data_IF_190042113747
#
_entry.id   IF_190042113747
#
_cell.length_a   1.000
_cell.length_b   1.000
_cell.length_c   1.000
_cell.angle_alpha   90.00
_cell.angle_beta   90.00
_cell.angle_gamma   90.00
#
_symmetry.space_group_name_H-M   'P 1'
#
loop_
_entity.id
_entity.type
_entity.pdbx_description
1 polymer ?
#
# COMPACT_ATOMS: atom_id res chain seq x y z
N UNK A 1 19.76 -5.77 -4.40
CA UNK A 1 18.59 -6.53 -4.69
C UNK A 1 17.30 -6.18 -4.86
N UNK A 2 17.11 -4.89 -5.33
CA UNK A 2 16.13 -4.05 -5.61
C UNK A 2 16.09 -4.01 -7.02
N UNK A 3 16.37 -4.76 -7.95
CA UNK A 3 16.25 -4.54 -9.02
C UNK A 3 15.22 -5.34 -10.91
N UNK A 4 14.27 -5.61 -9.91
CA UNK A 4 12.92 -6.27 -10.41
C UNK A 4 11.88 -5.36 -10.20
N UNK A 5 11.82 -4.15 -9.26
CA UNK A 5 10.72 -3.24 -9.82
C UNK A 5 10.52 -2.04 -10.02
N UNK A 6 12.29 -1.49 -10.07
CA UNK A 6 12.41 -0.11 -10.42
C UNK A 6 11.65 0.50 -12.29
N UNK A 7 11.02 -0.16 -12.74
CA UNK A 7 10.28 0.63 -13.89
C UNK A 7 8.38 -0.19 -14.20
N UNK A 8 7.96 -0.20 -12.46
CA UNK A 8 6.33 -0.19 -13.02
C UNK A 8 5.79 -0.49 -11.82
N UNK A 9 5.48 0.90 -11.42
CA UNK A 9 4.62 1.38 -9.98
C UNK A 9 3.52 -0.04 -9.62
N UNK A 10 2.94 -0.10 -10.79
CA UNK A 10 1.57 -1.33 -10.66
C UNK A 10 2.28 -2.57 -10.14
N UNK A 11 3.36 -3.38 -10.75
CA UNK A 11 4.13 -4.77 -10.30
C UNK A 11 4.14 -4.33 -8.72
N UNK A 12 5.18 -2.85 -8.77
CA UNK A 12 6.14 -3.58 -7.53
C UNK A 12 5.21 -3.02 -6.29
N UNK A 13 3.75 -2.40 -6.35
CA UNK A 13 2.53 -2.26 -5.17
C UNK A 13 2.15 -3.79 -5.01
N UNK A 14 1.80 -4.54 -6.54
CA UNK A 14 1.57 -5.72 -6.25
C UNK A 14 2.60 -6.64 -5.63
N UNK A 15 3.50 -6.61 -6.06
CA UNK A 15 4.98 -7.49 -5.16
C UNK A 15 4.95 -7.19 -3.38
N UNK A 16 4.97 -5.66 -3.56
CA UNK A 16 5.30 -5.43 -2.24
C UNK A 16 4.03 -5.86 -1.42
N UNK A 17 2.64 -5.07 -1.83
CA UNK A 17 1.51 -5.10 -1.18
C UNK A 17 1.22 -7.20 -0.89
N UNK A 18 1.57 -7.91 -1.14
CA UNK A 18 1.78 -9.64 -1.23
C UNK A 18 2.61 -9.82 -0.20
N UNK A 19 4.16 -8.86 -0.08
CA UNK A 19 5.26 -9.02 0.43
C UNK A 19 4.36 -9.09 2.06
N UNK A 20 3.71 -8.02 2.21
CA UNK A 20 3.09 -7.04 3.45
C UNK A 20 2.26 -8.13 3.86
N UNK A 21 1.23 -8.31 3.50
CA UNK A 21 0.27 -9.37 3.93
C UNK A 21 0.78 -10.67 4.02
N UNK A 22 1.77 -11.40 3.61
CA UNK A 22 2.86 -12.47 4.37
C UNK A 22 3.35 -11.62 5.72
N UNK A 23 4.03 -11.10 5.69
CA UNK A 23 4.44 -10.73 6.63
C UNK A 23 3.68 -10.35 7.51
N UNK A 24 2.51 -9.57 7.76
CA UNK A 24 1.51 -9.39 8.59
C UNK A 24 0.60 -10.82 9.16
N UNK A 25 0.09 -11.95 7.54
CA UNK A 25 -0.19 -13.11 8.40
C UNK A 25 0.63 -14.18 9.10
N UNK A 26 2.24 -13.91 8.82
CA UNK A 26 3.64 -14.54 9.48
C UNK A 26 3.58 -14.19 10.64
N UNK A 27 3.52 -12.50 11.20
CA UNK A 27 2.97 -12.18 12.64
C UNK A 27 2.14 -12.36 13.31
N UNK A 28 0.76 -12.54 12.70
CA UNK A 28 -0.51 -13.17 13.13
C UNK A 28 -0.47 -14.55 13.43
N UNK A 29 0.55 -15.38 13.29
CA UNK A 29 0.50 -16.79 13.50
C UNK A 29 1.61 -17.39 14.21
N UNK A 30 2.45 -16.37 14.49
CA UNK A 30 3.71 -16.31 15.44
C UNK A 30 3.62 -15.20 16.64
N UNK A 31 4.74 -15.60 18.01
CA UNK A 31 4.69 -14.93 18.57
C UNK A 31 5.85 -14.88 19.29
N UNK A 32 6.32 -13.42 20.35
CA UNK A 32 7.34 -13.10 20.44
C UNK A 32 7.98 -12.04 19.62
N UNK A 33 9.19 -12.34 19.80
CA UNK A 33 10.30 -11.15 18.69
C UNK A 33 9.96 -11.77 17.18
N UNK A 34 9.75 -13.02 16.69
CA UNK A 34 9.28 -13.22 15.48
C UNK A 34 8.26 -12.52 14.59
N UNK A 35 7.15 -12.05 15.62
CA UNK A 35 5.80 -11.50 15.33
C UNK A 35 6.28 -9.99 14.99
N UNK A 36 6.96 -9.40 16.26
CA UNK A 36 7.85 -8.07 16.04
C UNK A 36 8.62 -7.91 14.14
N UNK A 37 9.27 -8.94 14.17
CA UNK A 37 10.37 -8.73 12.90
C UNK A 37 9.69 -8.84 11.56
N UNK A 38 8.66 -9.42 12.00
CA UNK A 38 7.55 -9.68 10.95
C UNK A 38 6.59 -8.27 10.72
N UNK A 39 6.20 -8.34 11.34
CA UNK A 39 5.14 -6.64 11.43
C UNK A 39 6.18 -5.28 10.88
N UNK A 40 7.38 -5.46 11.53
CA UNK A 40 8.56 -4.37 10.99
C UNK A 40 9.15 -4.46 9.35
N UNK A 41 9.03 -5.42 9.44
CA UNK A 41 8.94 -5.58 7.33
C UNK A 41 8.44 -5.18 6.46
N UNK A 42 6.88 -5.75 7.44
CA UNK A 42 5.77 -5.51 6.42
C UNK A 42 5.53 -3.70 6.54
N UNK A 43 6.31 -3.04 7.59
CA UNK A 43 5.93 -1.26 7.54
C UNK A 43 7.14 -1.03 6.89
N UNK A 44 8.11 -2.27 6.93
CA UNK A 44 9.07 -1.08 5.88
C UNK A 44 8.55 -1.31 4.46
N UNK A 45 7.82 -2.44 3.74
CA UNK A 45 7.06 -2.00 2.38
C UNK A 45 6.53 -1.55 1.83
N UNK A 46 5.73 -0.91 2.89
CA UNK A 46 4.84 0.32 3.29
C UNK A 46 5.08 1.14 2.43
N UNK A 47 6.68 2.16 2.99
CA UNK A 47 7.53 2.88 2.53
C UNK A 47 7.21 3.25 0.83
N UNK A 48 7.42 2.30 -0.06
CA UNK A 48 7.55 2.29 -1.33
C UNK A 48 6.23 2.16 -2.38
N UNK A 49 4.99 1.69 -1.43
CA UNK A 49 4.01 1.47 -2.14
C UNK A 49 3.16 3.12 -2.08
N UNK A 50 3.47 3.94 -0.85
CA UNK A 50 3.15 5.50 -1.29
C UNK A 50 3.20 6.01 -2.62
N UNK A 51 4.76 6.36 -2.87
CA UNK A 51 5.15 6.73 -4.09
C UNK A 51 4.70 5.80 -5.14
N UNK A 52 4.04 5.12 -5.26
CA UNK A 52 3.69 3.91 -6.27
C UNK A 52 2.27 4.54 -6.54
N UNK A 53 1.66 4.40 -5.27
CA UNK A 53 0.04 4.73 -5.12
C UNK A 53 -0.42 5.95 -5.71
N UNK A 54 0.52 7.14 -5.36
CA UNK A 54 0.90 8.26 -6.20
C UNK A 54 1.05 8.65 -7.44
N UNK A 55 2.03 7.73 -7.89
CA UNK A 55 2.37 8.19 -9.30
C UNK A 55 1.21 7.17 -10.05
N UNK A 56 0.52 6.11 -9.66
CA UNK A 56 -0.86 5.50 -10.41
C UNK A 56 -2.07 6.29 -10.33
N UNK A 57 -2.30 7.48 -9.18
CA UNK A 57 -3.10 7.72 -9.20
C UNK A 57 -3.35 9.32 -9.60
N UNK A 58 -2.15 9.54 -10.52
CA UNK A 58 -2.19 11.23 -10.87
C UNK A 58 -1.98 11.07 -12.16
N UNK A 59 -1.55 9.26 -12.34
CA UNK A 59 -1.55 9.28 -14.59
C UNK A 59 -2.81 9.05 -14.83
N UNK A 60 -2.77 9.63 -16.12
CA UNK A 60 -4.10 10.10 -17.19
C UNK A 60 -5.04 10.96 -16.73
N UNK A 61 -4.65 11.64 -15.09
CA UNK A 61 -5.67 13.20 -15.38
C UNK A 61 -5.33 14.23 -15.78
N UNK A 62 -4.38 14.12 -16.53
CA UNK A 62 -4.03 14.88 -17.63
C UNK A 62 -3.95 16.99 -16.71
N UNK A 63 -4.77 17.52 -17.23
CA UNK A 63 -5.13 19.55 -16.47
C UNK A 63 -5.29 19.10 -15.10
N UNK A 64 -6.06 17.98 -14.66
CA UNK A 64 -6.68 17.63 -12.97
C UNK A 64 -5.76 17.02 -12.23
N UNK A 65 -3.86 16.71 -13.08
CA UNK A 65 -3.28 16.07 -11.82
C UNK A 65 -3.17 16.89 -10.71
N UNK A 66 -2.78 18.02 -10.50
CA UNK A 66 -2.65 19.16 -9.52
C UNK A 66 -3.52 18.89 -8.79
N UNK A 67 -5.14 18.83 -9.07
CA UNK A 67 -6.25 18.79 -7.84
C UNK A 67 -6.39 17.50 -7.74
N UNK A 68 -5.61 16.42 -8.63
CA UNK A 68 -5.58 15.13 -7.83
C UNK A 68 -4.88 14.70 -6.60
N UNK A 69 -3.74 15.40 -7.26
CA UNK A 69 -2.68 15.37 -6.29
C UNK A 69 -3.10 15.55 -4.68
N UNK A 70 -3.38 16.86 -4.82
CA UNK A 70 -4.42 17.50 -3.74
C UNK A 70 -5.01 17.00 -3.14
N UNK A 71 -6.24 16.54 -3.50
CA UNK A 71 -7.06 15.06 -2.89
C UNK A 71 -6.72 14.10 -2.55
N UNK A 72 -5.66 13.28 -2.52
CA UNK A 72 -4.97 12.17 -2.63
C UNK A 72 -4.34 12.58 -1.45
N UNK A 73 -3.31 13.60 -1.29
CA UNK A 73 -3.04 14.30 0.37
C UNK A 73 -4.13 14.59 1.54
N UNK A 74 -4.87 15.13 0.64
CA UNK A 74 -6.14 15.59 1.80
C UNK A 74 -6.54 14.25 2.20
N UNK A 75 -6.78 12.96 1.71
CA UNK A 75 -7.51 11.65 2.12
C UNK A 75 -6.92 11.23 2.81
N UNK A 76 -5.40 11.27 3.21
CA UNK A 76 -4.36 11.46 3.89
C UNK A 76 -4.91 11.17 6.06
N UNK A 77 -5.63 12.30 5.94
CA UNK A 77 -6.41 13.03 6.65
C UNK A 77 -7.95 12.46 7.39
N UNK A 78 -8.18 11.25 6.40
CA UNK A 78 -9.26 10.51 6.55
C UNK A 78 -8.76 9.06 6.93
N UNK A 79 -7.37 8.54 6.62
CA UNK A 79 -6.96 7.94 6.83
C UNK A 79 -6.94 7.85 8.88
N UNK A 80 -6.98 8.92 9.28
CA UNK A 80 -6.72 8.67 10.88
C UNK A 80 -7.58 7.92 11.46
N UNK A 81 -8.72 7.33 11.10
CA UNK A 81 -10.06 6.87 11.35
C UNK A 81 -9.10 5.27 11.62
N UNK A 82 -8.90 4.54 10.63
CA UNK A 82 -8.32 3.51 10.74
C UNK A 82 -7.62 3.04 11.87
N UNK A 83 -6.21 4.21 12.77
CA UNK A 83 -5.83 3.42 13.69
C UNK A 83 -6.44 3.92 15.19
N UNK A 84 -7.51 4.69 15.28
CA UNK A 84 -8.33 4.52 16.37
C UNK A 84 -9.57 2.96 16.46
N UNK A 85 -9.80 2.85 15.55
CA UNK A 85 -10.39 1.72 15.45
C UNK A 85 -9.55 0.42 15.48
N UNK A 86 -8.25 0.38 15.05
CA UNK A 86 -7.52 -0.67 15.39
C UNK A 86 -7.02 -0.74 17.28
N UNK A 87 -7.23 0.63 17.93
CA UNK A 87 -6.49 0.70 19.42
C UNK A 87 -7.64 -0.04 20.10
N UNK A 88 -9.10 0.65 19.72
CA UNK A 88 -10.29 -0.06 20.46
C UNK A 88 -10.50 -1.42 20.25
N UNK A 89 -10.04 -2.14 18.87
CA UNK A 89 -9.88 -3.89 18.87
C UNK A 89 -9.07 -4.37 20.05
N UNK A 90 -7.65 -3.46 19.59
CA UNK A 90 -6.47 -3.97 20.40
C UNK A 90 -6.85 -4.31 22.08
N UNK A 91 -8.08 -2.92 22.54
CA UNK A 91 -8.06 -3.18 24.03
C UNK A 91 -9.05 -4.11 24.59
N UNK A 92 -9.92 -4.71 23.43
CA UNK A 92 -11.00 -5.84 23.36
C UNK A 92 -9.93 -7.23 23.15
N UNK A 93 -9.37 -7.35 22.28
CA UNK A 93 -8.70 -8.86 21.74
C UNK A 93 -7.56 -9.27 21.95
N UNK A 94 -6.99 -8.02 22.36
CA UNK A 94 -5.29 -8.07 22.32
C UNK A 94 -4.58 -7.65 21.21
N UNK A 95 -3.64 -6.52 21.31
CA UNK A 95 -2.52 -6.59 20.42
C UNK A 95 -2.80 -6.98 19.57
N UNK A 96 -2.44 -8.23 19.06
CA UNK A 96 -2.16 -9.01 18.29
C UNK A 96 -3.15 -9.57 17.09
N UNK A 97 -4.31 -9.64 18.01
CA UNK A 97 -5.63 -10.06 16.97
C UNK A 97 -5.90 -8.90 16.01
N UNK A 98 -5.31 -7.48 16.61
CA UNK A 98 -5.88 -6.36 16.02
C UNK A 98 -4.86 -6.04 14.74
N UNK A 99 -3.95 -6.51 14.38
CA UNK A 99 -3.56 -6.46 13.30
C UNK A 99 -3.98 -7.34 12.09
N UNK A 100 -5.37 -7.78 12.58
CA UNK A 100 -6.22 -8.39 10.71
C UNK A 100 -6.57 -7.16 10.52
N UNK A 101 -6.46 -5.74 11.08
CA UNK A 101 -7.00 -4.49 9.99
C UNK A 101 -5.94 -4.27 8.90
N UNK A 102 -4.93 -4.14 9.69
CA UNK A 102 -3.38 -3.98 8.01
C UNK A 102 -3.10 -5.21 7.59
N UNK A 103 -3.79 -6.53 7.92
CA UNK A 103 -3.97 -7.42 6.52
C UNK A 103 -5.11 -6.94 5.62
N UNK A 104 -5.58 -6.62 6.09
CA UNK A 104 -7.34 -6.24 5.25
C UNK A 104 -6.65 -4.87 4.50
N UNK A 105 -6.04 -3.79 4.98
CA UNK A 105 -5.58 -2.94 4.35
C UNK A 105 -4.80 -3.32 3.14
N UNK A 106 -3.45 -4.17 3.59
CA UNK A 106 -3.21 -4.51 2.46
C UNK A 106 -3.39 -5.51 1.31
N UNK A 107 -4.46 -6.14 1.52
CA UNK A 107 -4.90 -6.94 0.91
C UNK A 107 -5.74 -5.53 -0.33
N UNK A 108 -6.65 -4.32 0.47
CA UNK A 108 -7.33 -3.57 -0.39
C UNK A 108 -6.10 -2.52 -1.28
N UNK A 109 -4.84 -2.44 -0.87
CA UNK A 109 -3.56 -2.19 -1.99
C UNK A 109 -3.55 -3.22 -2.66
N UNK A 110 -3.51 -4.50 -2.79
CA UNK A 110 -3.35 -5.45 -3.99
C UNK A 110 -4.32 -5.10 -4.69
N UNK A 111 -6.13 -5.33 -4.42
CA UNK A 111 -7.12 -4.77 -5.69
C UNK A 111 -7.13 -3.88 -5.51
N UNK A 112 -6.74 -2.91 -5.34
CA UNK A 112 -6.40 -1.30 -5.74
C UNK A 112 -5.45 -1.41 -6.72
N UNK A 113 -4.54 -1.98 -6.83
CA UNK A 113 -2.94 -1.91 -7.67
C UNK A 113 -3.86 -2.91 -8.92
N UNK A 114 -4.36 -4.05 -8.17
CA UNK A 114 -5.03 -4.81 -10.06
C UNK A 114 -6.39 -3.55 -10.63
N UNK A 115 -7.13 -3.48 -10.15
CA UNK A 115 -7.99 -2.05 -10.58
C UNK A 115 -7.74 -1.23 -11.39
N UNK A 116 -6.47 -0.07 -10.97
CA UNK A 116 -6.34 0.82 -11.14
C UNK A 116 -4.97 0.66 -12.61
N UNK A 117 -4.72 -0.63 -12.61
CA UNK A 117 -4.14 -1.46 -13.52
C UNK A 117 -4.68 -1.77 -15.35
N UNK A 118 -5.84 -2.27 -14.85
CA UNK A 118 -6.91 -2.33 -15.44
C UNK A 118 -7.65 -1.36 -16.51
N UNK A 119 -8.16 0.05 -15.07
CA UNK A 119 -8.10 1.24 -15.51
C UNK A 119 -7.33 1.71 -16.55
N UNK A 120 -6.08 2.13 -15.82
CA UNK A 120 -4.99 2.61 -17.23
C UNK A 120 -5.21 1.92 -18.35
N UNK A 121 -4.86 1.20 -18.60
CA UNK A 121 -5.10 -0.23 -19.56
C UNK A 121 -6.17 0.58 -20.77
N UNK A 122 -7.59 0.83 -20.17
CA UNK A 122 -8.59 0.85 -20.84
C UNK A 122 -8.21 2.05 -21.20
N UNK A 123 -7.87 3.07 -21.04
CA UNK A 123 -7.42 4.31 -21.31
C UNK A 123 -6.59 4.64 -22.04
N UNK A 124 -5.90 3.66 -22.56
CA UNK A 124 -4.80 3.31 -23.23
C UNK A 124 -3.36 4.12 -22.75
N UNK A 125 -3.13 4.27 -21.77
CA UNK A 125 -1.81 4.83 -20.98
C UNK A 125 -1.31 2.87 -20.59
N UNK A 126 0.42 3.08 -21.12
CA UNK A 126 0.98 2.02 -21.11
C UNK A 126 1.14 2.18 -19.25
N UNK A 127 0.71 1.48 -18.55
CA UNK A 127 1.19 0.82 -16.71
C UNK A 127 2.70 0.75 -16.68
N UNK A 128 3.29 0.05 -17.93
CA UNK A 128 4.34 -0.06 -17.99
C UNK A 128 5.49 0.97 -18.28
N UNK A 129 5.31 2.25 -18.78
CA UNK A 129 5.91 2.96 -18.89
C UNK A 129 5.91 4.63 -17.79
N UNK A 130 4.98 4.14 -16.61
CA UNK A 130 4.89 4.91 -15.85
C UNK A 130 5.96 4.92 -14.38
N UNK A 131 6.56 5.64 -14.45
CA UNK A 131 7.89 6.10 -13.57
C UNK A 131 7.73 5.99 -12.29
N UNK A 132 7.70 5.70 -11.31
CA UNK A 132 7.61 5.99 -10.12
C UNK A 132 8.30 7.79 -10.29
N UNK A 133 7.78 8.20 -9.44
CA UNK A 133 8.64 9.71 -8.68
C UNK A 133 9.38 9.04 -8.04
N UNK A 134 10.58 9.02 -8.49
CA UNK A 134 11.78 8.61 -7.53
C UNK A 134 11.99 9.85 -6.95
N UNK A 135 11.72 9.96 -5.34
CA UNK A 135 11.96 11.51 -4.62
C UNK A 135 13.49 11.48 -4.49
N UNK A 136 14.13 12.35 -5.33
CA UNK A 136 15.50 12.96 -5.71
C UNK A 136 16.27 12.23 -6.27
#
# INVERSE_FOLDING_TARGET
AVFIGQEKPAKTLAIFGTLGVLAMLVGLFTEGSVATFAFVSGGLCCSIMWPSIFALSITGLGKYTSQGSSFLIMMILGGAIIPPVQGILGDTNGIHSSYVIPVLGFLYLIFFAWKVSGVLKSQGYDVNSIEQEGGH
#
